data_IF_078835445319
#
_entry.id   IF_078835445319
#
_cell.length_a   1.000
_cell.length_b   1.000
_cell.length_c   1.000
_cell.angle_alpha   90.00
_cell.angle_beta   90.00
_cell.angle_gamma   90.00
#
_symmetry.space_group_name_H-M   'P 1'
#
loop_
_entity.id
_entity.type
_entity.pdbx_description
1 polymer ?
#
# COMPACT_ATOMS: atom_id res chain seq x y z
N UNK A 1 6.81 20.78 -0.07
CA UNK A 1 6.68 19.22 0.11
C UNK A 1 7.64 18.53 -1.10
N UNK A 2 8.75 17.77 0.02
CA UNK A 2 10.21 17.38 -0.70
C UNK A 2 8.71 16.21 -2.04
N UNK A 3 9.47 15.85 -3.05
CA UNK A 3 8.89 15.03 -3.98
C UNK A 3 9.49 13.72 -3.66
N UNK A 4 8.59 13.09 -2.89
CA UNK A 4 8.58 11.31 -2.86
C UNK A 4 8.53 10.63 -4.06
N UNK A 5 8.11 11.33 -5.10
CA UNK A 5 8.43 10.46 -6.16
C UNK A 5 9.18 9.53 -6.70
N UNK A 6 8.35 8.59 -7.48
CA UNK A 6 8.85 7.91 -7.92
C UNK A 6 10.21 7.68 -8.88
N UNK A 7 9.80 9.24 -9.32
CA UNK A 7 10.36 9.65 -10.95
C UNK A 7 12.11 9.65 -10.45
N UNK A 8 11.89 10.71 -9.07
CA UNK A 8 13.51 10.62 -8.02
C UNK A 8 14.00 9.92 -8.28
N UNK A 9 13.68 8.52 -7.48
CA UNK A 9 14.27 7.55 -7.09
C UNK A 9 14.98 6.90 -8.62
N UNK A 10 13.89 6.73 -9.71
CA UNK A 10 14.57 6.27 -11.03
C UNK A 10 15.62 7.55 -11.38
N UNK A 11 15.43 8.31 -11.31
CA UNK A 11 16.45 9.60 -11.62
C UNK A 11 17.50 9.37 -11.09
N UNK A 12 17.55 8.85 -10.04
CA UNK A 12 19.15 9.02 -9.30
C UNK A 12 19.48 7.59 -9.91
N UNK A 13 19.10 6.58 -10.12
CA UNK A 13 19.59 5.31 -10.45
C UNK A 13 20.35 5.66 -11.79
N UNK A 14 19.53 6.16 -12.93
CA UNK A 14 19.99 6.28 -14.10
C UNK A 14 20.99 7.18 -14.07
N UNK A 15 21.07 8.27 -13.67
CA UNK A 15 21.96 9.14 -13.03
C UNK A 15 23.17 8.26 -12.33
N UNK A 16 23.31 7.26 -12.01
CA UNK A 16 24.33 6.18 -11.11
C UNK A 16 24.88 5.98 -12.41
N UNK A 17 24.56 4.99 -13.53
CA UNK A 17 24.49 4.10 -14.66
C UNK A 17 25.83 5.62 -15.53
N UNK A 18 24.50 7.14 -15.90
CA UNK A 18 25.50 7.90 -16.41
C UNK A 18 27.20 8.45 -15.66
N UNK A 19 27.13 8.60 -14.17
CA UNK A 19 28.07 8.86 -13.46
C UNK A 19 29.36 7.69 -13.70
N UNK A 20 29.19 6.41 -14.09
CA UNK A 20 29.88 5.24 -13.58
C UNK A 20 30.24 5.02 -15.08
N UNK A 21 29.60 5.55 -16.09
CA UNK A 21 30.06 5.13 -17.60
C UNK A 21 31.10 6.49 -17.94
N UNK A 22 30.64 7.82 -17.41
CA UNK A 22 31.48 9.05 -17.05
C UNK A 22 33.28 8.74 -16.66
N UNK A 23 33.32 8.22 -15.46
CA UNK A 23 34.60 7.75 -14.46
C UNK A 23 35.32 6.66 -15.23
N UNK A 24 34.42 5.10 -15.88
CA UNK A 24 35.21 4.63 -16.19
C UNK A 24 36.16 4.78 -17.61
N UNK A 25 35.95 6.21 -18.06
CA UNK A 25 36.96 6.34 -19.55
C UNK A 25 37.53 7.54 -18.62
N UNK A 26 37.71 7.39 -17.92
CA UNK A 26 38.67 8.58 -16.96
C UNK A 26 39.95 7.80 -16.64
N UNK A 27 41.52 7.79 -17.00
CA UNK A 27 42.59 7.55 -17.04
C UNK A 27 43.29 7.66 -15.67
N UNK A 28 43.00 8.88 -14.52
CA UNK A 28 42.93 8.70 -13.87
C UNK A 28 42.67 8.55 -12.78
N UNK A 29 41.39 7.89 -13.13
CA UNK A 29 40.47 7.39 -12.00
C UNK A 29 40.70 5.80 -11.16
N UNK A 30 41.05 6.29 -10.14
CA UNK A 30 41.91 5.08 -9.76
C UNK A 30 41.73 5.14 -8.07
N UNK A 31 40.30 5.30 -7.56
CA UNK A 31 40.08 4.92 -6.21
C UNK A 31 40.60 4.09 -5.16
N UNK A 32 41.13 4.72 -4.00
CA UNK A 32 41.45 3.58 -2.91
C UNK A 32 40.81 3.01 -2.48
N UNK A 33 39.02 3.73 -2.34
CA UNK A 33 38.03 3.34 -1.17
C UNK A 33 37.36 2.71 -2.36
N UNK A 34 37.18 1.27 -1.90
CA UNK A 34 36.30 0.23 -2.88
C UNK A 34 34.42 1.02 -3.14
N UNK A 35 34.28 1.43 -1.86
CA UNK A 35 32.83 1.74 -2.55
C UNK A 35 32.24 2.60 -3.88
N UNK A 36 33.68 3.52 -3.93
CA UNK A 36 33.97 4.05 -5.23
C UNK A 36 34.38 3.82 -6.43
N UNK A 37 34.70 2.33 -6.37
CA UNK A 37 35.20 1.79 -7.91
C UNK A 37 34.56 1.43 -8.79
N UNK A 38 35.17 1.52 -10.14
CA UNK A 38 34.09 1.04 -11.14
C UNK A 38 33.07 -0.31 -11.13
N UNK A 39 33.73 -1.21 -10.53
CA UNK A 39 32.79 -2.51 -10.74
C UNK A 39 31.95 -2.81 -9.14
N UNK A 40 31.91 -1.41 -8.22
CA UNK A 40 31.18 -1.55 -7.03
C UNK A 40 30.44 -0.64 -7.48
N UNK A 41 30.75 0.43 -8.47
CA UNK A 41 29.51 1.40 -8.51
C UNK A 41 28.34 0.73 -9.41
N UNK A 42 29.06 -0.26 -10.94
CA UNK A 42 28.24 -1.09 -11.70
C UNK A 42 27.36 -2.15 -10.59
N UNK A 43 28.06 -2.30 -9.64
CA UNK A 43 27.40 -3.64 -8.68
C UNK A 43 26.01 -2.67 -7.86
N UNK A 44 26.33 -1.87 -7.58
CA UNK A 44 25.41 -0.94 -6.76
C UNK A 44 24.07 -0.29 -7.69
N UNK A 45 24.71 0.13 -9.16
CA UNK A 45 23.68 0.37 -10.44
C UNK A 45 22.84 -0.89 -10.48
N UNK A 46 23.03 -2.19 -10.30
CA UNK A 46 22.65 -3.48 -10.62
C UNK A 46 21.40 -3.63 -9.69
N UNK A 47 21.84 -3.47 -8.22
CA UNK A 47 21.26 -3.98 -6.95
C UNK A 47 19.86 -2.61 -6.84
N UNK A 48 20.63 -1.21 -7.46
CA UNK A 48 19.25 -0.16 -6.85
C UNK A 48 18.19 -0.65 -8.00
N UNK A 49 18.34 -1.29 -9.44
CA UNK A 49 17.39 -1.03 -10.62
C UNK A 49 16.81 -2.09 -9.93
N UNK A 50 17.51 -3.48 -9.37
CA UNK A 50 16.68 -4.62 -9.13
C UNK A 50 15.68 -3.88 -8.02
N UNK A 51 15.91 -3.33 -7.07
CA UNK A 51 15.32 -3.11 -6.26
C UNK A 51 14.18 -2.17 -6.31
N UNK A 52 14.12 -1.05 -7.57
CA UNK A 52 13.18 -0.49 -7.79
C UNK A 52 12.24 -1.39 -8.78
N UNK A 53 12.39 -2.37 -8.95
CA UNK A 53 11.56 -3.36 -10.12
C UNK A 53 11.02 -3.95 -8.68
N UNK A 54 11.60 -4.50 -7.47
CA UNK A 54 10.76 -5.26 -6.79
C UNK A 54 9.78 -4.09 -5.62
N UNK A 55 10.09 -2.97 -6.09
CA UNK A 55 9.07 -1.83 -5.57
C UNK A 55 7.96 -1.93 -5.98
N UNK A 56 8.01 -1.71 -7.14
CA UNK A 56 6.71 -1.95 -8.19
C UNK A 56 5.85 -3.03 -8.80
N UNK A 57 6.62 -4.73 -8.50
CA UNK A 57 6.36 -5.80 -8.29
C UNK A 57 5.16 -5.56 -7.16
N UNK A 58 5.65 -5.34 -6.06
CA UNK A 58 4.84 -5.03 -4.57
C UNK A 58 3.55 -4.58 -4.72
N UNK A 59 4.17 -3.35 -5.28
CA UNK A 59 2.95 -2.22 -5.37
C UNK A 59 1.53 -2.34 -6.46
N UNK A 60 2.08 -3.44 -7.32
CA UNK A 60 1.22 -3.84 -8.21
C UNK A 60 0.19 -5.09 -7.62
N UNK A 61 1.25 -6.04 -6.67
CA UNK A 61 0.65 -7.06 -5.86
C UNK A 61 -0.43 -6.34 -5.05
N UNK A 62 -0.19 -5.45 -3.99
CA UNK A 62 -0.66 -4.94 -3.33
C UNK A 62 -2.23 -3.88 -3.95
N UNK A 63 -2.05 -3.33 -5.34
CA UNK A 63 -3.40 -3.38 -5.82
C UNK A 63 -4.26 -4.43 -6.44
N UNK A 64 -3.66 -5.16 -6.92
CA UNK A 64 -4.70 -6.54 -6.73
C UNK A 64 -5.12 -7.31 -5.75
N UNK A 65 -4.53 -7.54 -4.48
CA UNK A 65 -5.18 -7.86 -3.59
C UNK A 65 -6.30 -6.43 -2.80
N UNK A 66 -6.00 -5.29 -3.39
CA UNK A 66 -7.43 -4.40 -3.14
C UNK A 66 -8.46 -4.65 -4.35
N UNK A 67 -8.21 -4.55 -5.22
CA UNK A 67 -9.34 -5.17 -6.00
C UNK A 67 -9.89 -6.36 -5.97
N UNK A 68 -9.43 -7.11 -5.79
CA UNK A 68 -9.55 -8.25 -5.38
C UNK A 68 -10.53 -8.83 -4.13
N UNK A 69 -10.14 -7.36 -2.98
CA UNK A 69 -11.21 -7.40 -1.37
C UNK A 69 -12.58 -6.68 -2.44
N UNK A 70 -12.39 -5.69 -2.86
CA UNK A 70 -13.68 -5.22 -3.74
C UNK A 70 -14.24 -6.43 -4.15
N UNK A 71 -14.32 -6.64 -5.32
CA UNK A 71 -14.65 -7.55 -5.90
C UNK A 71 -15.51 -8.72 -4.78
N UNK A 72 -14.63 -9.25 -3.37
CA UNK A 72 -15.07 -9.92 -2.76
C UNK A 72 -16.54 -9.36 -1.93
N UNK A 73 -16.38 -8.07 -1.76
CA UNK A 73 -17.42 -7.51 -0.91
C UNK A 73 -18.51 -7.43 -1.45
N UNK A 74 -18.32 -7.15 -3.03
CA UNK A 74 -19.51 -6.78 -4.12
C UNK A 74 -20.95 -7.15 -3.49
N UNK A 75 -20.99 -8.48 -3.08
CA UNK A 75 -22.13 -9.01 -2.85
C UNK A 75 -22.65 -9.02 -1.39
N UNK A 76 -21.87 -8.60 -0.85
CA UNK A 76 -21.94 -8.61 0.52
C UNK A 76 -23.21 -7.92 1.26
N UNK A 77 -23.93 -6.58 0.97
CA UNK A 77 -25.03 -5.71 1.18
C UNK A 77 -25.95 -6.80 0.79
N UNK A 78 -25.95 -7.27 -0.53
CA UNK A 78 -27.09 -7.45 -1.33
C UNK A 78 -27.92 -9.11 -0.32
N UNK A 79 -26.44 -10.06 -0.18
CA UNK A 79 -26.60 -11.32 0.51
C UNK A 79 -27.12 -11.33 2.15
N UNK A 80 -27.13 -10.01 2.49
CA UNK A 80 -27.34 -9.61 3.94
C UNK A 80 -28.64 -9.15 3.98
N UNK A 81 -29.44 -8.71 3.00
CA UNK A 81 -30.92 -8.11 2.32
C UNK A 81 -31.64 -9.39 2.23
N UNK A 82 -31.13 -10.31 1.43
CA UNK A 82 -31.47 -11.58 1.17
C UNK A 82 -31.84 -12.53 2.30
N UNK A 83 -31.14 -12.52 3.38
CA UNK A 83 -31.30 -13.22 4.12
C UNK A 83 -32.04 -12.62 5.09
N UNK A 84 -32.35 -11.13 5.33
CA UNK A 84 -33.36 -10.59 6.28
C UNK A 84 -35.00 -10.92 5.37
N UNK A 85 -34.83 -10.84 4.67
CA UNK A 85 -36.25 -11.18 3.50
C UNK A 85 -36.28 -12.53 4.17
N UNK A 86 -35.44 -13.37 3.70
CA UNK A 86 -35.71 -15.14 4.16
C UNK A 86 -36.34 -15.37 5.50
N UNK A 87 -35.58 -14.44 6.62
CA UNK A 87 -35.76 -14.67 8.08
C UNK A 87 -37.12 -14.09 7.91
N UNK A 88 -38.13 -12.98 7.18
CA UNK A 88 -39.44 -12.53 7.54
C UNK A 88 -40.41 -13.24 7.36
N UNK A 89 -40.04 -14.56 6.35
CA UNK A 89 -41.26 -15.65 6.15
C UNK A 89 -40.72 -16.92 6.99
N UNK A 90 -40.35 -16.93 8.24
CA UNK A 90 -40.29 -18.32 8.89
C UNK A 90 -41.01 -18.11 10.14
N UNK A 91 -41.84 -16.58 10.33
CA UNK A 91 -42.55 -16.69 11.83
C UNK A 91 -42.26 -16.79 13.09
N UNK A 92 -40.43 -16.44 12.81
CA UNK A 92 -39.98 -15.94 14.02
C UNK A 92 -40.38 -14.98 15.05
N UNK A 93 -39.92 -14.67 16.37
CA UNK A 93 -40.27 -13.70 17.41
C UNK A 93 -39.82 -12.31 16.46
N UNK A 94 -39.93 -11.27 16.80
CA UNK A 94 -40.15 -10.09 16.53
C UNK A 94 -38.69 -9.95 16.85
N UNK A 95 -38.45 -9.71 18.16
CA UNK A 95 -36.92 -9.39 18.77
C UNK A 95 -35.53 -10.23 17.98
N UNK A 96 -35.84 -11.15 17.29
CA UNK A 96 -34.65 -11.70 16.85
C UNK A 96 -35.04 -11.08 15.35
N UNK A 97 -35.98 -11.03 14.57
CA UNK A 97 -36.19 -10.25 13.60
C UNK A 97 -35.50 -8.56 13.43
N UNK A 98 -35.78 -8.23 14.57
CA UNK A 98 -35.03 -6.61 14.82
C UNK A 98 -33.41 -6.66 15.27
N UNK A 99 -33.18 -8.03 15.61
CA UNK A 99 -31.78 -7.84 15.66
C UNK A 99 -31.26 -8.04 14.69
N UNK A 100 -31.56 -9.04 13.27
CA UNK A 100 -31.00 -9.70 12.62
C UNK A 100 -30.87 -8.61 11.60
N UNK A 101 -31.99 -7.16 11.62
CA UNK A 101 -32.52 -6.12 10.98
C UNK A 101 -31.47 -4.89 11.19
N UNK A 102 -31.02 -4.87 12.86
CA UNK A 102 -29.78 -4.03 13.16
C UNK A 102 -28.85 -4.30 12.34
N UNK A 103 -28.32 -5.82 12.53
CA UNK A 103 -26.92 -6.31 11.76
C UNK A 103 -26.57 -5.74 10.42
N UNK A 104 -27.75 -6.18 10.09
CA UNK A 104 -27.87 -5.69 8.23
C UNK A 104 -27.55 -4.38 8.57
N UNK A 105 -28.37 -3.45 8.93
CA UNK A 105 -28.00 -1.71 8.80
C UNK A 105 -26.61 -1.47 9.55
N UNK A 106 -25.89 -2.47 10.36
CA UNK A 106 -24.40 -2.35 10.20
C UNK A 106 -23.84 -2.12 9.23
N UNK A 107 -24.30 -3.26 8.30
CA UNK A 107 -23.56 -3.96 7.07
C UNK A 107 -23.54 -3.02 6.44
N UNK A 108 -25.04 -2.51 5.66
CA UNK A 108 -25.31 -1.92 4.22
C UNK A 108 -24.77 -0.14 4.93
N UNK A 109 -24.65 0.48 6.52
CA UNK A 109 -24.34 1.28 6.65
C UNK A 109 -25.06 2.33 7.00
N UNK A 110 -24.70 3.10 7.85
CA UNK A 110 -26.38 4.14 8.14
C UNK A 110 -26.10 5.57 7.14
N UNK A 111 -27.43 5.74 6.89
CA UNK A 111 -27.68 7.03 5.88
C UNK A 111 -25.97 8.47 6.47
N UNK A 112 -25.68 9.22 5.59
CA UNK A 112 -24.64 10.27 6.03
C UNK A 112 -25.98 11.04 6.61
N UNK A 113 -26.08 11.58 7.65
CA UNK A 113 -26.43 12.87 8.33
C UNK A 113 -26.67 13.68 7.49
N UNK A 114 -27.58 14.29 6.86
CA UNK A 114 -27.90 15.62 6.37
C UNK A 114 -26.74 16.24 6.93
N UNK A 115 -25.93 16.92 6.83
CA UNK A 115 -24.99 18.10 7.54
C UNK A 115 -25.85 19.23 7.50
N UNK A 116 -26.70 19.73 8.28
CA UNK A 116 -27.47 21.01 8.62
C UNK A 116 -25.70 21.83 8.26
N UNK A 117 -25.88 22.88 6.91
CA UNK A 117 -25.06 23.82 6.76
C UNK A 117 -24.53 24.55 8.74
N UNK A 118 -23.09 24.93 8.84
CA UNK A 118 -23.06 25.51 10.09
C UNK A 118 -23.50 26.59 10.05
N UNK A 119 -24.26 26.99 11.32
CA UNK A 119 -24.09 28.20 11.56
C UNK A 119 -23.00 29.48 11.74
N UNK A 120 -23.34 30.14 10.88
CA UNK A 120 -22.27 31.47 10.44
C UNK A 120 -21.19 31.79 12.24
N UNK A 121 -20.50 31.49 12.16
CA UNK A 121 -19.26 31.56 13.73
C UNK A 121 -19.38 30.71 14.63
N UNK A 122 -19.23 29.25 14.36
CA UNK A 122 -19.07 28.70 15.44
C UNK A 122 -17.72 27.50 14.63
N UNK A 123 -16.18 27.83 15.48
CA UNK A 123 -15.27 27.07 14.86
C UNK A 123 -15.92 25.05 14.38
N UNK A 124 -15.07 24.97 13.04
CA UNK A 124 -15.85 23.68 12.61
C UNK A 124 -14.80 22.49 13.64
N UNK A 125 -16.06 21.96 14.49
CA UNK A 125 -15.38 20.68 15.49
C UNK A 125 -14.75 19.79 14.46
N UNK A 126 -13.55 19.55 14.22
CA UNK A 126 -13.26 18.19 13.00
C UNK A 126 -14.42 16.91 13.95
N UNK A 127 -15.44 16.42 13.17
CA UNK A 127 -16.25 15.02 13.50
C UNK A 127 -15.02 13.90 12.70
N UNK A 128 -14.77 13.32 14.35
CA UNK A 128 -14.15 11.96 13.84
C UNK A 128 -14.93 11.05 12.99
N UNK A 129 -14.70 11.06 11.99
CA UNK A 129 -15.11 10.00 11.53
C UNK A 129 -15.90 8.73 11.99
N UNK A 130 -16.75 8.26 12.39
CA UNK A 130 -17.14 6.70 13.56
C UNK A 130 -17.55 6.10 12.06
N UNK A 131 -17.16 5.99 10.20
CA UNK A 131 -17.37 4.95 9.52
C UNK A 131 -17.39 3.78 10.04
N UNK A 132 -18.58 3.39 10.66
CA UNK A 132 -18.29 1.53 10.61
C UNK A 132 -18.63 0.83 9.87
N UNK A 133 -18.08 1.33 8.60
CA UNK A 133 -17.96 0.66 7.51
C UNK A 133 -16.50 0.16 6.72
N UNK A 134 -15.04 0.02 7.71
CA UNK A 134 -14.15 -0.96 7.26
C UNK A 134 -14.15 -2.05 6.97
N UNK A 135 -14.05 -2.83 5.77
CA UNK A 135 -13.90 -3.88 5.22
C UNK A 135 -14.33 -5.21 6.38
N UNK A 136 -13.15 -5.14 7.30
CA UNK A 136 -13.30 -6.05 8.43
C UNK A 136 -14.08 -5.64 9.38
N UNK A 137 -15.05 -4.41 10.00
CA UNK A 137 -16.07 -3.95 10.08
C UNK A 137 -17.44 -5.20 9.74
N UNK A 138 -17.50 -4.86 8.50
CA UNK A 138 -18.31 -5.59 7.21
C UNK A 138 -18.34 -6.96 7.36
N UNK A 139 -17.30 -7.46 7.62
CA UNK A 139 -17.36 -8.75 7.74
C UNK A 139 -17.72 -9.57 9.09
N UNK A 140 -16.81 -8.65 10.01
CA UNK A 140 -17.50 -9.16 11.65
C UNK A 140 -18.93 -9.19 11.83
N UNK A 141 -19.30 -7.99 11.12
CA UNK A 141 -21.25 -8.22 11.48
C UNK A 141 -21.62 -8.96 10.60
N UNK A 142 -21.28 -9.05 9.59
CA UNK A 142 -21.74 -10.62 8.75
C UNK A 142 -21.69 -11.65 9.22
N UNK A 143 -20.12 -12.13 10.10
CA UNK A 143 -20.25 -13.19 10.86
C UNK A 143 -21.40 -13.07 12.22
N UNK A 144 -21.41 -12.05 13.13
CA UNK A 144 -22.69 -11.88 13.94
C UNK A 144 -23.55 -12.01 13.34
N UNK A 145 -23.74 -11.85 12.12
CA UNK A 145 -25.37 -12.46 11.77
C UNK A 145 -25.42 -13.88 11.23
N UNK A 146 -24.45 -14.22 10.73
CA UNK A 146 -23.93 -16.35 10.03
C UNK A 146 -24.53 -16.53 12.03
N UNK A 147 -24.13 -16.26 12.80
CA UNK A 147 -24.01 -16.87 14.17
C UNK A 147 -25.89 -16.79 14.49
N UNK A 148 -26.51 -15.20 14.80
CA UNK A 148 -27.37 -15.66 14.49
C UNK A 148 -28.34 -16.88 14.08
N UNK A 149 -28.57 -16.68 12.71
CA UNK A 149 -28.80 -17.70 12.19
C UNK A 149 -28.20 -18.99 12.14
N UNK A 150 -27.32 -19.68 13.34
CA UNK A 150 -27.04 -20.98 13.44
C UNK A 150 -27.80 -21.08 14.75
N UNK A 151 -28.55 -19.90 15.26
CA UNK A 151 -29.74 -20.36 16.65
C UNK A 151 -30.97 -20.47 15.90
N UNK A 152 -31.33 -20.47 14.66
CA UNK A 152 -33.02 -20.58 14.45
C UNK A 152 -32.61 -22.11 13.94
N UNK A 153 -33.46 -23.12 14.32
CA UNK A 153 -33.55 -24.08 14.21
C UNK A 153 -34.47 -24.61 12.75
N UNK A 154 -35.02 -23.25 12.21
CA UNK A 154 -35.91 -23.40 10.91
C UNK A 154 -35.48 -22.22 9.91
N UNK A 155 -34.23 -22.13 10.02
CA UNK A 155 -33.35 -21.58 8.55
C UNK A 155 -32.96 -22.54 8.17
N UNK A 156 -33.52 -22.83 7.14
CA UNK A 156 -33.04 -24.14 6.09
C UNK A 156 -33.62 -23.92 4.67
N UNK A 157 -32.79 -22.54 4.35
CA UNK A 157 -33.31 -22.40 2.54
C UNK A 157 -32.70 -23.38 1.87
N UNK A 158 -33.93 -23.18 0.51
CA UNK A 158 -33.94 -24.00 -0.88
C UNK A 158 -32.11 -23.68 -1.20
N UNK A 159 -32.52 -22.49 -1.45
CA UNK A 159 -31.29 -21.57 -2.28
C UNK A 159 -29.62 -21.14 -1.67
N UNK A 160 -28.52 -22.10 -2.38
CA UNK A 160 -27.35 -22.54 -2.09
C UNK A 160 -26.89 -21.85 -1.52
N UNK A 161 -26.85 -20.08 -2.41
CA UNK A 161 -26.60 -19.23 -1.68
C UNK A 161 -26.65 -18.15 -0.46
N UNK A 162 -27.66 -19.21 -0.21
CA UNK A 162 -28.14 -18.44 1.15
C UNK A 162 -27.75 -19.91 2.76
N UNK A 163 -27.52 -21.00 2.24
CA UNK A 163 -27.33 -22.28 2.87
C UNK A 163 -26.08 -21.61 3.94
N UNK A 164 -26.14 -21.76 5.27
CA UNK A 164 -25.33 -21.67 6.62
C UNK A 164 -23.91 -21.60 6.33
N UNK A 165 -23.72 -23.00 5.52
CA UNK A 165 -22.41 -23.57 5.26
C UNK A 165 -21.79 -22.90 4.16
N UNK A 166 -22.59 -22.67 3.39
CA UNK A 166 -22.14 -21.60 1.76
C UNK A 166 -21.87 -20.00 2.67
N UNK A 167 -22.82 -19.33 3.19
CA UNK A 167 -22.30 -17.98 3.83
C UNK A 167 -21.17 -18.16 4.66
N UNK A 168 -20.90 -19.38 5.55
CA UNK A 168 -19.24 -18.91 6.72
C UNK A 168 -18.47 -18.92 5.34
N UNK A 169 -18.49 -19.93 4.17
CA UNK A 169 -17.64 -20.43 3.34
C UNK A 169 -17.27 -18.30 2.53
N UNK A 170 -18.43 -17.86 2.49
CA UNK A 170 -18.01 -16.62 1.94
C UNK A 170 -17.69 -15.73 2.70
N UNK A 171 -18.22 -15.68 4.11
CA UNK A 171 -17.31 -14.78 5.27
C UNK A 171 -16.19 -15.09 5.15
N UNK A 172 -15.74 -16.41 5.33
CA UNK A 172 -14.15 -16.63 5.08
C UNK A 172 -13.36 -15.77 3.90
N UNK A 173 -14.08 -16.03 3.04
CA UNK A 173 -13.87 -15.47 1.73
C UNK A 173 -13.24 -13.76 1.84
N UNK A 174 -14.46 -13.17 2.53
CA UNK A 174 -14.00 -11.92 3.32
C UNK A 174 -12.92 -11.46 4.26
N UNK A 175 -12.82 -12.20 5.38
CA UNK A 175 -11.65 -12.49 6.05
C UNK A 175 -10.06 -12.35 5.16
N UNK A 176 -10.39 -13.30 4.69
CA UNK A 176 -9.12 -13.61 4.08
C UNK A 176 -8.33 -12.54 3.17
N UNK A 177 -9.27 -11.86 1.98
CA UNK A 177 -9.00 -11.05 1.30
C UNK A 177 -8.69 -9.51 1.85
N UNK A 178 -9.17 -9.54 3.18
CA UNK A 178 -8.92 -8.38 4.18
C UNK A 178 -7.71 -8.54 4.34
N UNK A 179 -7.12 -9.66 5.39
CA UNK A 179 -5.50 -10.20 5.19
C UNK A 179 -4.59 -10.19 4.89
N UNK A 180 -4.82 -10.26 3.02
CA UNK A 180 -4.37 -10.63 1.98
C UNK A 180 -4.08 -8.95 1.75
N UNK A 181 -4.81 -8.16 1.63
CA UNK A 181 -4.39 -6.45 1.55
C UNK A 181 -3.28 -6.37 3.01
N UNK A 182 -3.78 -6.62 3.79
CA UNK A 182 -3.03 -5.97 5.24
C UNK A 182 -1.47 -6.59 5.11
N UNK A 183 -1.24 -7.82 4.16
CA UNK A 183 -0.05 -8.58 4.19
C UNK A 183 0.94 -7.94 2.96
N UNK A 184 0.15 -7.66 1.70
CA UNK A 184 0.89 -7.17 0.72
C UNK A 184 1.22 -5.77 0.96
N UNK A 185 0.24 -4.79 1.79
CA UNK A 185 0.83 -3.50 2.40
C UNK A 185 2.01 -3.49 3.04
N UNK A 186 1.92 -4.79 4.39
CA UNK A 186 3.31 -4.52 4.62
C UNK A 186 4.16 -5.41 4.32
N UNK A 187 4.15 -5.71 3.09
CA UNK A 187 5.35 -6.39 2.13
C UNK A 187 5.57 -5.26 1.22
N UNK A 188 5.32 -4.41 0.75
CA UNK A 188 5.53 -3.12 0.23
C UNK A 188 5.68 -2.17 0.65
N UNK A 189 5.48 -1.70 2.22
CA UNK A 189 6.16 -0.53 2.52
C UNK A 189 7.68 -1.79 3.37
N UNK A 190 7.95 -2.89 3.46
CA UNK A 190 9.47 -3.26 3.79
C UNK A 190 10.00 -3.23 2.39
N UNK A 191 9.46 -3.33 1.35
CA UNK A 191 10.70 -2.56 0.21
C UNK A 191 10.74 -1.22 0.08
N UNK A 192 9.73 -0.58 0.21
CA UNK A 192 9.86 0.90 0.34
C UNK A 192 11.21 1.09 1.75
N UNK A 193 11.03 0.91 2.16
CA UNK A 193 12.10 1.11 3.62
C UNK A 193 13.49 0.00 2.78
N UNK A 194 13.87 -0.82 2.57
CA UNK A 194 15.08 -1.28 1.64
C UNK A 194 15.57 -0.35 0.89
N UNK A 195 14.84 0.15 -0.05
CA UNK A 195 15.02 0.99 -1.03
C UNK A 195 15.57 2.45 -0.60
N UNK A 196 15.05 2.77 0.24
CA UNK A 196 15.30 4.12 0.65
C UNK A 196 16.60 3.85 1.20
N UNK A 197 16.71 3.41 2.03
CA UNK A 197 17.82 2.48 2.63
C UNK A 197 19.14 2.45 1.85
N UNK A 198 18.89 1.77 0.85
CA UNK A 198 19.81 1.20 -0.06
C UNK A 198 20.21 3.28 -1.26
N UNK A 199 19.21 3.87 -1.27
CA UNK A 199 19.57 4.92 -2.15
C UNK A 199 19.72 6.23 -1.17
N UNK A 200 19.56 6.01 0.03
CA UNK A 200 19.69 7.17 0.96
C UNK A 200 20.62 7.49 2.19
N UNK A 201 20.97 5.87 2.61
CA UNK A 201 21.71 5.87 3.82
C UNK A 201 22.79 6.84 4.04
N UNK A 202 23.41 7.74 5.33
CA UNK A 202 24.04 8.68 5.19
C UNK A 202 25.67 7.63 5.05
N UNK A 203 26.48 8.29 4.52
CA UNK A 203 27.59 7.43 4.09
C UNK A 203 27.85 6.15 3.29
N UNK A 204 27.09 5.29 3.13
CA UNK A 204 26.75 4.44 2.12
C UNK A 204 26.20 4.10 1.30
N UNK A 205 24.64 5.27 1.49
CA UNK A 205 23.46 5.27 0.80
C UNK A 205 23.97 5.77 -1.28
N UNK A 206 23.22 5.05 -2.22
CA UNK A 206 23.77 5.30 -3.39
C UNK A 206 24.27 7.04 -3.70
N UNK A 207 23.38 7.68 -2.83
CA UNK A 207 23.87 9.61 -3.23
C UNK A 207 24.74 9.46 -2.49
N UNK A 208 24.95 9.30 -1.05
CA UNK A 208 26.46 9.37 -0.56
C UNK A 208 27.85 9.05 -1.22
N UNK A 209 27.91 7.99 -2.12
CA UNK A 209 28.30 7.37 -2.55
C UNK A 209 28.67 8.03 -4.25
N UNK A 210 27.55 8.45 -4.67
CA UNK A 210 27.42 9.05 -5.78
C UNK A 210 28.47 11.15 -5.75
N UNK A 211 28.43 11.48 -4.42
CA UNK A 211 28.93 12.61 -3.83
C UNK A 211 30.71 12.15 -3.75
N UNK A 212 31.01 11.24 -3.16
CA UNK A 212 31.63 11.10 -3.09
C UNK A 212 32.86 10.44 -4.67
N UNK A 213 32.48 9.89 -5.41
CA UNK A 213 32.40 9.81 -7.22
C UNK A 213 33.15 11.48 -7.26
N UNK A 214 32.09 12.54 -6.79
CA UNK A 214 32.62 13.58 -7.65
C UNK A 214 33.63 14.58 -6.46
N UNK A 215 33.55 13.89 -5.61
CA UNK A 215 34.94 14.61 -4.69
C UNK A 215 35.77 13.95 -4.81
N UNK A 216 35.74 12.89 -5.47
CA UNK A 216 37.45 11.87 -5.52
C UNK A 216 37.48 12.69 -7.12
N UNK A 217 36.76 12.55 -8.19
CA UNK A 217 37.25 13.41 -9.42
C UNK A 217 38.00 14.84 -9.42
N UNK A 218 37.28 15.44 -8.16
CA UNK A 218 37.32 17.14 -7.99
C UNK A 218 39.15 17.16 -7.56
N UNK A 219 39.18 16.00 -6.38
CA UNK A 219 40.49 15.54 -5.99
C UNK A 219 41.55 15.77 -6.66
N UNK A 220 41.46 14.67 -8.04
CA UNK A 220 42.93 14.18 -8.64
C UNK A 220 42.86 14.78 -10.20
N UNK A 221 41.47 15.54 -10.75
CA UNK A 221 41.61 16.71 -11.85
C UNK A 221 41.85 18.44 -11.50
N UNK A 222 41.01 18.65 -10.52
CA UNK A 222 41.26 19.89 -10.30
C UNK A 222 39.69 20.06 -10.40
N UNK A 223 38.94 21.17 -9.24
CA UNK A 223 37.92 22.23 -9.49
C UNK A 223 37.52 22.60 -10.60
N UNK A 224 38.35 23.01 -11.86
CA UNK A 224 38.07 24.13 -13.34
C UNK A 224 38.42 22.43 -14.15
N UNK A 225 38.74 21.49 -13.93
CA UNK A 225 38.67 20.53 -15.02
C UNK A 225 37.44 20.23 -15.94
N UNK A 226 37.45 19.86 -17.06
CA UNK A 226 36.46 19.28 -18.04
C UNK A 226 35.81 18.00 -17.43
N UNK A 227 37.08 17.35 -16.52
CA UNK A 227 35.89 15.88 -16.12
C UNK A 227 35.29 16.43 -14.89
N UNK A 228 35.69 16.95 -13.85
CA UNK A 228 34.67 17.63 -13.05
C UNK A 228 33.61 18.37 -13.30
N UNK A 229 33.39 19.21 -14.26
CA UNK A 229 32.76 19.90 -14.94
C UNK A 229 31.38 18.65 -15.36
N UNK A 230 31.57 17.72 -16.40
CA UNK A 230 31.26 16.64 -16.45
C UNK A 230 30.39 16.24 -15.60
N UNK A 231 31.14 15.52 -14.75
CA UNK A 231 30.29 14.86 -13.19
C UNK A 231 30.07 15.52 -12.26
N UNK A 232 30.18 16.96 -12.37
CA UNK A 232 29.53 17.90 -11.49
C UNK A 232 27.85 17.74 -11.80
N UNK A 233 27.48 18.13 -13.30
CA UNK A 233 26.34 18.04 -13.94
C UNK A 233 25.22 17.09 -13.87
N UNK A 234 26.06 16.10 -13.28
CA UNK A 234 24.84 14.81 -13.21
C UNK A 234 24.21 15.21 -11.87
N UNK A 235 22.89 15.55 -11.57
CA UNK A 235 22.23 15.75 -10.87
C UNK A 235 21.92 14.65 -10.25
N UNK A 236 21.87 14.44 -8.22
CA UNK A 236 21.17 13.49 -7.54
C UNK A 236 20.35 14.55 -6.86
N UNK A 237 19.08 14.11 -6.71
CA UNK A 237 18.78 14.79 -5.09
C UNK A 237 18.44 13.70 -3.96
N UNK A 238 18.50 14.49 -2.57
CA UNK A 238 18.16 13.36 -1.33
C UNK A 238 16.92 14.05 -0.98
N UNK A 239 16.09 13.03 -0.52
CA UNK A 239 15.32 12.79 0.12
C UNK A 239 15.50 14.07 1.37
N UNK A 240 14.30 14.82 1.92
CA UNK A 240 14.66 15.74 2.80
C UNK A 240 14.15 15.11 3.48
#
# INVERSE_FOLDING_TARGET
MPSTSEVGHAKNVANLQKLTEQVNVYTLYNPPVDNIKVANLQTLYTTASTKLNEVEDKRNNNKNAITLRQSAFENLKSTATKIINHLGILGLPQGTIDQAKSLNRLIQGGQKKATTPPEEGKEETRTVSTSRQSYTQMADNFGILLQLLGTIPTYNPNEDDLKLTNLNTYKDSLVSSTQSVDQTEAELNNKLIERDQLLYADGTGLYSIAQNVKKYVKSIYGATSTEYANVSAIKFTSPV
#
